data_IF_807666411494
#
_entry.id   IF_807666411494
#
_cell.length_a   1.000
_cell.length_b   1.000
_cell.length_c   1.000
_cell.angle_alpha   90.00
_cell.angle_beta   90.00
_cell.angle_gamma   90.00
#
_symmetry.space_group_name_H-M   'P 1'
#
loop_
_entity.id
_entity.type
_entity.pdbx_description
1 polymer ?
#
# COMPACT_ATOMS: atom_id res chain seq x y z
N UNK A 1 47.98 2.00 20.05
CA UNK A 1 47.89 1.06 21.65
C UNK A 1 47.18 1.09 23.05
N UNK A 2 45.84 1.31 22.84
CA UNK A 2 45.77 0.43 23.69
C UNK A 2 46.08 0.81 25.16
N UNK A 3 44.98 1.15 26.42
CA UNK A 3 43.60 0.18 26.63
C UNK A 3 43.15 0.76 27.54
N UNK A 4 41.78 0.70 27.90
CA UNK A 4 41.03 0.66 29.52
C UNK A 4 40.32 1.76 29.69
N UNK A 5 39.19 1.40 30.29
CA UNK A 5 37.84 0.77 30.65
C UNK A 5 36.51 0.97 31.07
N UNK A 6 35.53 0.37 31.31
CA UNK A 6 34.21 0.37 32.39
C UNK A 6 32.91 0.61 31.25
N UNK A 7 32.63 -0.29 31.04
CA UNK A 7 31.36 -1.09 31.54
C UNK A 7 29.94 -0.23 31.87
N UNK A 8 28.84 -0.17 31.01
CA UNK A 8 27.53 -0.06 31.63
C UNK A 8 26.67 -1.05 31.30
N UNK A 9 25.86 -2.21 32.32
CA UNK A 9 25.14 -2.45 32.69
C UNK A 9 24.31 -2.48 31.48
N UNK A 10 23.91 -3.50 31.00
CA UNK A 10 22.22 -3.66 30.19
C UNK A 10 21.33 -3.99 31.11
N UNK A 11 20.40 -3.16 31.97
CA UNK A 11 19.52 -3.86 32.57
C UNK A 11 17.97 -4.17 31.68
N UNK A 12 18.27 -5.12 31.68
CA UNK A 12 16.75 -5.87 31.32
C UNK A 12 15.97 -5.44 32.03
N UNK A 13 14.33 -5.09 31.03
CA UNK A 13 12.85 -4.78 32.07
C UNK A 13 12.09 -5.51 30.96
N UNK A 14 11.90 -6.66 30.97
CA UNK A 14 10.61 -7.31 30.56
C UNK A 14 9.12 -6.89 31.65
N UNK A 15 7.74 -6.86 30.87
CA UNK A 15 6.67 -6.28 31.61
C UNK A 15 6.16 -7.60 31.88
N UNK A 16 5.85 -7.45 33.07
CA UNK A 16 5.01 -8.75 34.27
C UNK A 16 3.63 -8.01 34.21
N UNK A 17 2.95 -8.99 34.17
CA UNK A 17 1.28 -8.93 34.50
C UNK A 17 0.66 -8.42 35.29
N UNK A 18 -0.43 -8.05 35.20
CA UNK A 18 -1.49 -8.03 36.38
C UNK A 18 -2.07 -6.92 37.73
N UNK A 19 -2.96 -6.54 37.69
CA UNK A 19 -4.15 -5.95 38.57
C UNK A 19 -3.65 -4.45 39.52
N UNK A 20 -5.10 -3.76 39.17
CA UNK A 20 -5.85 -3.33 40.31
C UNK A 20 -5.88 -2.06 40.48
N UNK A 21 -5.79 -1.42 41.11
CA UNK A 21 -5.99 -0.38 41.99
C UNK A 21 -5.96 1.18 41.33
N UNK A 22 -7.26 1.99 41.35
CA UNK A 22 -7.56 3.33 41.67
C UNK A 22 -6.92 3.54 42.59
N UNK A 23 -5.85 4.56 42.90
CA UNK A 23 -6.13 5.85 43.70
C UNK A 23 -5.22 7.21 43.32
N UNK A 24 -5.99 8.22 43.69
CA UNK A 24 -5.51 9.82 43.39
C UNK A 24 -4.92 9.91 44.09
N UNK A 25 -3.62 10.30 43.15
CA UNK A 25 -3.07 11.71 44.35
C UNK A 25 -2.43 13.14 42.75
N UNK A 26 -3.04 14.10 43.15
CA UNK A 26 -2.43 14.64 42.12
C UNK A 26 -1.69 16.02 43.16
N UNK A 27 -0.26 16.17 42.67
CA UNK A 27 0.17 17.54 43.01
C UNK A 27 2.20 17.01 42.92
N UNK A 28 2.59 18.20 41.53
CA UNK A 28 3.78 18.14 41.41
C UNK A 28 4.32 18.63 40.45
N UNK A 29 3.40 19.38 39.01
CA UNK A 29 3.72 19.47 38.06
C UNK A 29 4.22 21.02 37.79
N UNK A 30 5.27 21.68 38.23
CA UNK A 30 5.84 23.21 38.23
C UNK A 30 6.81 23.22 37.93
N UNK A 31 7.24 24.18 36.40
CA UNK A 31 8.31 24.59 36.38
C UNK A 31 9.50 23.87 35.46
N UNK A 32 9.86 23.46 34.05
CA UNK A 32 10.23 23.17 32.88
C UNK A 32 9.44 23.16 31.59
N UNK A 33 8.52 23.73 31.40
CA UNK A 33 7.77 23.30 29.60
C UNK A 33 7.62 24.26 29.33
N UNK A 34 8.10 25.76 29.01
CA UNK A 34 7.35 26.84 28.19
C UNK A 34 8.41 27.42 26.92
N UNK A 35 9.73 26.97 27.14
CA UNK A 35 10.28 27.06 26.12
C UNK A 35 10.96 26.60 24.83
N UNK A 36 10.28 25.12 24.99
CA UNK A 36 10.36 23.63 23.51
C UNK A 36 9.16 23.62 22.96
N UNK A 37 7.86 24.18 23.46
CA UNK A 37 6.77 24.27 22.33
C UNK A 37 6.42 25.23 21.53
N UNK A 38 7.28 26.35 21.42
CA UNK A 38 7.07 27.48 20.44
C UNK A 38 8.49 27.10 18.96
N UNK A 39 9.19 26.55 19.35
CA UNK A 39 10.31 25.89 18.52
C UNK A 39 9.55 24.58 17.59
N UNK A 40 8.96 23.81 18.38
CA UNK A 40 8.10 22.62 17.74
C UNK A 40 7.13 22.89 16.81
N UNK A 41 6.20 23.89 17.57
CA UNK A 41 5.17 24.43 17.00
C UNK A 41 5.29 25.09 15.47
N UNK A 42 6.37 26.18 15.47
CA UNK A 42 6.66 26.39 14.13
C UNK A 42 7.01 25.70 13.19
N UNK A 43 8.05 24.47 13.40
CA UNK A 43 9.11 24.08 12.78
C UNK A 43 7.66 22.98 12.27
N UNK A 44 6.64 22.19 12.69
CA UNK A 44 5.41 21.48 12.38
C UNK A 44 4.63 22.69 11.70
N UNK A 45 4.43 23.96 11.29
CA UNK A 45 3.97 24.72 10.48
C UNK A 45 4.70 25.08 9.08
N UNK A 46 6.18 24.83 9.17
CA UNK A 46 7.04 25.01 8.26
C UNK A 46 6.66 23.47 7.18
N UNK A 47 6.44 22.53 8.00
CA UNK A 47 6.59 21.47 6.98
C UNK A 47 5.34 20.94 6.61
N UNK A 48 4.31 21.46 7.59
CA UNK A 48 2.87 20.88 7.04
C UNK A 48 2.76 22.27 5.82
N UNK A 49 3.18 23.11 5.96
CA UNK A 49 2.71 24.36 4.79
C UNK A 49 3.91 23.87 3.62
N UNK A 50 4.91 23.49 3.27
CA UNK A 50 5.82 23.11 2.81
C UNK A 50 5.43 21.54 1.43
N UNK A 51 4.25 20.81 2.46
CA UNK A 51 3.97 19.36 1.91
C UNK A 51 2.49 19.53 1.63
N UNK A 52 1.71 21.02 2.13
CA UNK A 52 0.31 21.40 1.33
C UNK A 52 0.49 21.65 -0.10
N UNK A 53 1.36 22.59 -0.33
CA UNK A 53 1.55 23.44 -1.83
C UNK A 53 2.13 22.57 -2.32
N UNK A 54 2.74 21.57 -1.96
CA UNK A 54 3.82 20.66 -2.83
C UNK A 54 2.27 19.26 -2.89
N UNK A 55 1.63 19.06 -2.27
CA UNK A 55 0.18 17.75 -2.26
C UNK A 55 -0.41 18.49 -3.12
N UNK A 56 -0.71 19.95 -3.75
CA UNK A 56 -1.78 20.34 -4.41
C UNK A 56 -1.35 20.46 -5.97
N UNK A 57 -0.26 20.15 -6.48
CA UNK A 57 -0.22 20.27 -8.26
C UNK A 57 0.03 18.55 -8.28
N UNK A 58 0.60 17.50 -6.55
CA UNK A 58 0.05 15.92 -7.36
C UNK A 58 -0.90 15.58 -7.57
N UNK A 59 -1.98 16.30 -6.29
CA UNK A 59 -3.48 15.67 -6.66
C UNK A 59 -4.18 16.26 -7.86
N UNK A 60 -4.04 16.99 -8.30
CA UNK A 60 -4.18 17.81 -9.48
C UNK A 60 -3.36 17.01 -11.38
N UNK A 61 -2.42 16.54 -10.73
CA UNK A 61 -1.69 15.39 -11.48
C UNK A 61 -2.27 14.31 -11.36
N UNK A 62 -2.71 14.13 -10.62
CA UNK A 62 -3.24 12.35 -10.21
C UNK A 62 -4.57 12.46 -10.81
N UNK A 63 -5.57 13.44 -10.83
CA UNK A 63 -6.86 13.67 -10.95
C UNK A 63 -6.85 13.80 -12.90
N UNK A 64 -5.83 14.41 -13.19
CA UNK A 64 -6.01 14.01 -14.60
C UNK A 64 -5.31 13.48 -15.34
N UNK A 65 -4.61 12.29 -14.66
CA UNK A 65 -4.18 11.17 -15.36
C UNK A 65 -5.07 9.74 -15.01
N UNK A 66 -6.03 9.67 -14.13
CA UNK A 66 -7.38 9.40 -13.49
C UNK A 66 -8.20 9.73 -15.26
N UNK A 67 -8.27 11.32 -15.23
CA UNK A 67 -9.24 11.60 -16.34
C UNK A 67 -9.14 11.01 -17.47
N UNK A 68 -7.42 10.91 -18.27
CA UNK A 68 -7.14 10.93 -19.48
C UNK A 68 -6.43 9.40 -19.54
N UNK A 69 -5.77 8.87 -19.02
CA UNK A 69 -5.36 7.20 -18.67
C UNK A 69 -6.62 6.19 -18.38
N UNK A 70 -7.26 5.33 -19.37
CA UNK A 70 -8.15 3.95 -18.81
C UNK A 70 -7.17 2.89 -18.25
N UNK A 71 -6.03 2.80 -18.68
CA UNK A 71 -5.20 1.53 -17.80
C UNK A 71 -4.84 2.54 -16.68
N UNK A 72 -4.70 3.59 -16.29
CA UNK A 72 -4.48 3.98 -14.69
C UNK A 72 -6.18 4.01 -14.04
N UNK A 73 -6.91 4.31 -14.40
CA UNK A 73 -8.64 3.72 -14.43
C UNK A 73 -8.53 3.08 -13.80
N UNK A 74 -8.46 1.38 -14.38
CA UNK A 74 -8.28 0.33 -14.40
C UNK A 74 -7.61 -0.06 -13.10
N UNK A 75 -6.33 0.28 -13.36
CA UNK A 75 -5.17 0.25 -12.31
C UNK A 75 -5.66 0.63 -10.81
N UNK A 76 -6.28 1.66 -10.64
CA UNK A 76 -6.77 2.43 -8.98
C UNK A 76 -8.13 1.43 -8.59
N UNK A 77 -9.22 1.48 -9.25
CA UNK A 77 -10.46 0.26 -9.48
C UNK A 77 -10.16 -0.88 -8.86
N UNK A 78 -8.99 -1.64 -9.93
CA UNK A 78 -8.79 -2.58 -9.59
C UNK A 78 -8.02 -3.35 -8.31
N UNK A 79 -7.04 -2.43 -8.07
CA UNK A 79 -5.86 -2.53 -6.97
C UNK A 79 -7.21 -1.58 -5.37
N UNK A 80 -8.31 -0.80 -5.42
CA UNK A 80 -9.41 -1.04 -4.63
C UNK A 80 -10.44 -1.77 -4.26
N UNK A 81 -10.44 -2.37 -5.08
CA UNK A 81 -11.67 -4.07 -5.10
C UNK A 81 -10.99 -4.95 -4.80
N UNK A 82 -9.34 -5.19 -5.29
CA UNK A 82 -9.03 -6.32 -4.35
C UNK A 82 -8.49 -6.19 -3.04
N UNK A 83 -8.29 -5.05 -2.55
CA UNK A 83 -7.90 -4.91 -0.71
C UNK A 83 -9.30 -4.68 -0.42
N UNK A 84 -10.26 -4.46 -0.49
CA UNK A 84 -11.72 -4.12 -0.36
C UNK A 84 -11.86 -5.47 0.10
N UNK A 85 -11.92 -6.38 -1.05
CA UNK A 85 -12.32 -8.33 -0.77
C UNK A 85 -11.58 -8.68 0.09
N UNK A 86 -10.22 -8.57 -0.26
CA UNK A 86 -9.17 -9.30 0.96
C UNK A 86 -9.65 -9.17 2.23
N UNK A 87 -9.74 -7.72 2.40
CA UNK A 87 -10.22 -7.33 3.86
C UNK A 87 -11.41 -8.17 4.16
N UNK A 88 -12.25 -8.36 3.43
CA UNK A 88 -13.44 -9.51 4.12
C UNK A 88 -13.30 -10.26 4.05
N UNK A 89 -12.13 -11.30 3.51
CA UNK A 89 -12.02 -12.91 2.89
C UNK A 89 -12.86 -13.38 1.69
N UNK A 90 -13.50 -12.32 1.17
CA UNK A 90 -14.09 -12.74 -0.23
C UNK A 90 -13.85 -12.85 -1.75
N UNK A 91 -12.32 -12.66 -1.36
CA UNK A 91 -12.04 -12.56 -3.24
C UNK A 91 -12.17 -13.51 -3.88
N UNK A 92 -11.96 -14.75 -3.43
CA UNK A 92 -11.54 -15.91 -4.45
C UNK A 92 -13.27 -16.46 -4.42
N UNK A 93 -14.12 -16.10 -3.61
CA UNK A 93 -15.54 -16.44 -3.33
C UNK A 93 -16.26 -16.32 -5.07
N UNK A 94 -16.31 -14.96 -5.39
CA UNK A 94 -16.67 -14.50 -6.40
C UNK A 94 -15.70 -13.68 -7.37
N UNK A 95 -14.62 -13.77 -6.94
CA UNK A 95 -13.83 -13.28 -8.09
C UNK A 95 -12.76 -14.14 -8.81
N UNK A 96 -12.67 -14.33 -9.63
CA UNK A 96 -11.41 -15.30 -9.95
C UNK A 96 -11.45 -14.66 -11.31
N UNK A 97 -9.94 -14.79 -12.20
CA UNK A 97 -9.34 -14.72 -13.55
C UNK A 97 -8.71 -15.78 -14.39
N UNK A 98 -8.88 -15.52 -15.30
CA UNK A 98 -8.91 -16.73 -16.29
C UNK A 98 -7.01 -17.11 -16.63
N UNK A 99 -6.09 -16.19 -16.29
CA UNK A 99 -4.91 -16.75 -16.74
C UNK A 99 -3.76 -16.45 -14.82
N UNK A 100 -4.42 -15.60 -14.27
CA UNK A 100 -3.60 -14.82 -13.17
C UNK A 100 -4.30 -14.93 -11.82
N UNK A 101 -3.82 -14.99 -10.52
CA UNK A 101 -4.39 -15.01 -9.18
C UNK A 101 -4.16 -13.57 -8.65
N UNK A 102 -5.56 -12.89 -8.10
CA UNK A 102 -4.72 -11.97 -7.49
C UNK A 102 -4.09 -12.31 -6.11
N UNK A 103 -3.06 -11.81 -5.72
CA UNK A 103 -2.46 -11.92 -4.34
C UNK A 103 -1.98 -10.30 -3.90
N UNK A 104 -2.62 -10.69 -2.51
CA UNK A 104 -2.78 -9.11 -1.42
C UNK A 104 -1.85 -9.34 -0.52
N UNK A 105 -0.94 -9.00 -0.27
CA UNK A 105 0.33 -8.85 1.05
C UNK A 105 -0.50 -8.16 1.85
N UNK A 106 0.09 -7.95 3.15
CA UNK A 106 -0.84 -7.22 4.51
C UNK A 106 0.59 -5.92 4.64
N UNK A 107 1.36 -6.35 4.11
CA UNK A 107 2.70 -5.58 3.62
C UNK A 107 3.25 -5.62 2.44
N UNK A 108 4.04 -4.33 1.86
CA UNK A 108 4.48 -4.56 0.58
C UNK A 108 5.40 -5.52 0.48
N UNK A 109 5.62 -6.46 -0.67
CA UNK A 109 6.52 -7.05 -1.01
C UNK A 109 7.23 -6.90 -2.12
N UNK A 110 8.91 -7.33 -2.36
CA UNK A 110 9.12 -7.50 -3.82
C UNK A 110 9.10 -8.43 -4.77
N UNK A 111 8.58 -8.28 -5.75
CA UNK A 111 8.83 -9.34 -6.70
C UNK A 111 9.20 -8.52 -8.04
N UNK A 112 9.52 -9.34 -9.36
CA UNK A 112 9.97 -9.08 -10.39
C UNK A 112 8.77 -9.06 -11.52
N UNK A 113 8.32 -7.88 -12.02
CA UNK A 113 7.37 -7.98 -12.76
C UNK A 113 7.65 -8.20 -14.15
N UNK A 114 7.74 -9.44 -14.77
CA UNK A 114 7.47 -10.23 -16.76
C UNK A 114 7.25 -9.26 -17.10
N UNK A 115 6.15 -8.00 -16.77
CA UNK A 115 5.34 -7.90 -17.89
C UNK A 115 6.26 -6.31 -18.59
N UNK A 116 6.92 -5.82 -17.27
CA UNK A 116 7.68 -4.59 -17.52
C UNK A 116 9.25 -4.54 -17.12
N UNK A 117 9.50 -5.39 -16.83
CA UNK A 117 10.78 -5.93 -16.44
C UNK A 117 11.41 -4.74 -15.41
N UNK A 118 10.67 -5.31 -13.70
CA UNK A 118 11.33 -4.04 -13.38
C UNK A 118 11.09 -4.82 -11.95
N UNK A 119 12.07 -4.54 -10.94
CA UNK A 119 11.66 -5.08 -9.30
C UNK A 119 10.60 -3.93 -8.74
N UNK A 120 9.96 -4.37 -8.23
CA UNK A 120 8.66 -3.24 -7.82
C UNK A 120 8.37 -3.80 -6.21
N UNK A 121 8.22 -2.94 -5.16
CA UNK A 121 7.58 -3.04 -3.77
C UNK A 121 6.34 -2.95 -3.82
N UNK A 122 5.73 -3.64 -3.42
CA UNK A 122 4.08 -3.91 -3.72
C UNK A 122 3.20 -4.05 -2.93
N UNK A 123 2.14 -4.25 -2.48
CA UNK A 123 1.27 -5.07 -1.81
C UNK A 123 0.50 -5.96 -2.57
N UNK A 124 0.11 -5.54 -3.95
CA UNK A 124 -0.80 -5.89 -4.85
C UNK A 124 -0.04 -7.05 -6.05
N UNK A 125 -0.22 -8.24 -6.04
CA UNK A 125 0.46 -8.89 -7.31
C UNK A 125 -0.69 -9.76 -7.77
N UNK A 126 -0.31 -10.04 -9.00
CA UNK A 126 -0.57 -11.27 -9.81
C UNK A 126 0.30 -11.96 -10.11
N UNK A 127 0.11 -13.46 -9.66
CA UNK A 127 0.77 -14.57 -10.16
C UNK A 127 0.51 -15.20 -11.79
N UNK A 128 0.84 -15.53 -12.44
CA UNK A 128 -0.28 -16.31 -13.22
C UNK A 128 0.10 -17.79 -12.59
N UNK A 129 -1.53 -18.04 -13.10
CA UNK A 129 -1.97 -19.57 -13.21
C UNK A 129 -0.90 -20.09 -13.75
N UNK A 130 0.23 -21.54 -12.97
CA UNK A 130 1.02 -22.48 -13.56
C UNK A 130 -0.21 -23.68 -14.03
N UNK A 131 0.55 -24.03 -15.64
CA UNK A 131 0.02 -25.67 -15.66
C UNK A 131 0.50 -26.32 -15.34
N UNK A 132 -0.16 -27.58 -14.37
CA UNK A 132 -0.07 -28.65 -13.88
C UNK A 132 1.02 -29.51 -14.24
N UNK A 133 1.92 -29.10 -15.44
CA UNK A 133 3.16 -29.76 -15.73
C UNK A 133 4.19 -28.90 -16.13
N UNK A 134 4.20 -27.85 -15.18
CA UNK A 134 5.76 -26.95 -15.77
C UNK A 134 5.51 -26.55 -14.04
N UNK A 135 6.69 -27.18 -13.25
CA UNK A 135 6.74 -26.53 -12.07
C UNK A 135 8.50 -25.89 -12.10
N UNK A 136 8.54 -25.10 -11.66
CA UNK A 136 8.66 -24.22 -10.34
C UNK A 136 8.74 -22.28 -10.32
N UNK A 137 8.50 -21.78 -11.20
CA UNK A 137 8.98 -20.33 -10.98
C UNK A 137 7.20 -19.85 -11.01
N UNK A 138 7.32 -18.95 -9.85
CA UNK A 138 6.00 -18.09 -9.73
C UNK A 138 6.28 -17.13 -10.77
N UNK A 139 5.40 -16.71 -11.89
CA UNK A 139 5.64 -15.55 -12.65
C UNK A 139 4.64 -14.19 -12.23
N UNK A 140 5.54 -13.07 -12.10
CA UNK A 140 4.85 -12.26 -11.25
C UNK A 140 4.15 -10.94 -12.13
N UNK A 141 2.99 -10.38 -12.26
CA UNK A 141 2.67 -9.23 -12.71
C UNK A 141 2.55 -8.33 -11.97
N UNK A 142 2.51 -6.79 -12.09
CA UNK A 142 2.15 -5.60 -11.09
C UNK A 142 1.14 -5.63 -11.59
N UNK A 143 0.25 -4.81 -10.79
CA UNK A 143 -1.20 -4.57 -10.97
C UNK A 143 -0.94 -3.79 -12.27
N UNK A 144 -0.39 -2.44 -12.50
CA UNK A 144 -0.69 -1.22 -13.91
C UNK A 144 -0.57 -2.64 -14.93
N UNK A 145 0.47 -3.61 -14.70
CA UNK A 145 0.89 -4.23 -16.17
C UNK A 145 -0.28 -5.14 -16.43
N UNK A 146 -0.67 -5.81 -15.16
CA UNK A 146 -2.23 -6.63 -15.23
C UNK A 146 -3.40 -6.05 -16.03
N UNK A 147 -3.15 -4.97 -15.73
CA UNK A 147 -4.55 -3.82 -15.86
C UNK A 147 -4.46 -2.78 -17.58
N UNK A 148 -3.45 -3.20 -18.05
CA UNK A 148 -3.09 -2.29 -18.89
C UNK A 148 -3.84 -3.01 -20.42
N UNK A 149 -3.91 -4.25 -20.36
CA UNK A 149 -4.49 -5.17 -21.20
C UNK A 149 -6.10 -5.66 -20.65
N UNK A 150 -7.17 -4.95 -21.50
CA UNK A 150 -8.69 -4.78 -21.66
C UNK A 150 -9.06 -6.02 -21.29
N UNK A 151 -8.57 -7.07 -22.01
CA UNK A 151 -9.65 -8.29 -21.85
C UNK A 151 -9.22 -9.02 -20.93
N UNK A 152 -7.66 -9.14 -20.10
CA UNK A 152 -7.24 -9.86 -19.38
C UNK A 152 -7.47 -9.29 -18.20
N UNK A 153 -8.08 -8.14 -17.77
CA UNK A 153 -8.61 -7.27 -16.65
C UNK A 153 -10.02 -8.20 -16.33
N UNK A 154 -10.81 -8.30 -17.21
CA UNK A 154 -11.92 -8.93 -17.29
C UNK A 154 -12.19 -10.65 -16.09
N UNK A 155 -12.78 -10.26 -14.78
CA UNK A 155 -12.35 -11.77 -14.24
C UNK A 155 -13.65 -12.89 -15.06
N UNK A 156 -13.36 -13.96 -14.93
CA UNK A 156 -14.44 -15.30 -15.00
C UNK A 156 -15.01 -15.37 -14.28
N UNK A 157 -14.91 -15.47 -13.20
CA UNK A 157 -16.30 -15.25 -12.42
C UNK A 157 -16.23 -13.73 -11.81
N UNK A 158 -17.46 -13.17 -11.54
CA UNK A 158 -17.82 -12.38 -11.01
C UNK A 158 -19.44 -11.89 -10.57
N UNK A 159 -19.73 -10.82 -10.14
CA UNK A 159 -20.99 -11.06 -9.78
C UNK A 159 -21.71 -10.21 -10.74
N UNK A 160 -23.07 -10.21 -10.87
CA UNK A 160 -23.30 -9.58 -12.00
C UNK A 160 -23.64 -7.99 -12.64
N UNK A 161 -23.07 -7.67 -11.27
CA UNK A 161 -22.52 -5.74 -11.63
C UNK A 161 -21.42 -5.62 -11.63
N UNK A 162 -20.72 -5.49 -13.03
CA UNK A 162 -19.32 -5.35 -12.95
C UNK A 162 -19.23 -3.98 -12.86
N UNK A 163 -17.95 -3.17 -11.95
CA UNK A 163 -17.58 -2.28 -11.91
C UNK A 163 -17.13 -1.70 -13.27
N UNK A 164 -17.50 0.01 -13.45
CA UNK A 164 -17.35 0.22 -15.24
C UNK A 164 -16.67 0.45 -15.13
N UNK A 165 -15.01 0.54 -14.80
CA UNK A 165 -13.28 0.28 -14.96
C UNK A 165 -13.33 -0.66 -15.51
N UNK A 166 -13.95 -2.15 -15.32
CA UNK A 166 -13.64 -3.13 -16.42
C UNK A 166 -14.05 -2.90 -17.39
N UNK A 167 -15.34 -1.75 -17.50
CA UNK A 167 -16.10 -1.59 -19.24
C UNK A 167 -15.60 -0.65 -19.65
N UNK A 168 -14.60 0.21 -18.72
CA UNK A 168 -14.29 1.67 -19.75
C UNK A 168 -13.16 1.55 -20.75
N UNK A 169 -14.09 1.75 -21.73
CA UNK A 169 -13.17 1.55 -23.68
C UNK A 169 -11.98 1.99 -23.60
N UNK A 170 -10.60 1.82 -24.08
CA UNK A 170 -9.73 2.73 -24.23
C UNK A 170 -10.29 3.74 -25.34
N UNK A 171 -9.66 5.23 -24.84
CA UNK A 171 -10.42 5.90 -25.16
C UNK A 171 -9.32 5.71 -26.15
N UNK A 172 -10.13 6.52 -27.75
CA UNK A 172 -9.40 6.17 -28.73
C UNK A 172 -8.28 7.49 -29.09
N UNK A 173 -7.87 8.31 -28.01
CA UNK A 173 -7.14 8.98 -27.97
C UNK A 173 -5.37 8.37 -27.74
N UNK A 174 -5.23 6.96 -27.24
CA UNK A 174 -4.04 6.06 -26.94
C UNK A 174 -3.78 5.84 -27.92
N UNK A 175 -3.47 6.26 -29.36
CA UNK A 175 -2.57 5.43 -30.57
C UNK A 175 -1.50 6.44 -30.80
N UNK A 176 -0.04 6.37 -30.74
CA UNK A 176 0.62 7.31 -31.15
C UNK A 176 0.95 7.87 -32.89
#
# INVERSE_FOLDING_TARGET
MFKHRMLLNMMVCLPMDVATGLILYSEGLSSCAEEGTSLHREASKYTAKGTKEMLLPKKALLGREYQESSAYRRTVGLRTLLHQKAKTGRLEEAWSWKTHAPIVYPTRVDHHCTACDQDRYLKTWWSQKQDPTNSDESLYMCTRCFASDPDRIIPERHPPNLPSFFTDTVDKRDHP
#
